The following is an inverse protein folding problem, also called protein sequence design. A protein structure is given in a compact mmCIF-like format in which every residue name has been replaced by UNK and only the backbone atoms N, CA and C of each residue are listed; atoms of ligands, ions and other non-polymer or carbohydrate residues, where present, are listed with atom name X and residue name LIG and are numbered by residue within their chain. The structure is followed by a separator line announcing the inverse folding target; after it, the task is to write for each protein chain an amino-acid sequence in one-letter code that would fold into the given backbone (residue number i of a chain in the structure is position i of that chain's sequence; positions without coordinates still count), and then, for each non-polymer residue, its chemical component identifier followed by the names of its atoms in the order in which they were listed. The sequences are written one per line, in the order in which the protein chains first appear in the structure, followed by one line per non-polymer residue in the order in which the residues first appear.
data_IF_185092570658
#
_entry.id   IF_185092570658
#
_cell.length_a   1.000
_cell.length_b   1.000
_cell.length_c   1.000
_cell.angle_alpha   90.00
_cell.angle_beta   90.00
_cell.angle_gamma   90.00
#
_symmetry.space_group_name_H-M   'P 1'
#
loop_
_entity.id
_entity.type
_entity.pdbx_description
1 polymer ?
#
# COMPACT_ATOMS: atom_id res chain seq x y z
N UNK A 1 -5.88 -27.10 -29.52
CA UNK A 1 -5.71 -26.29 -28.85
C UNK A 1 -4.98 -25.01 -29.17
N UNK A 2 -5.57 -24.43 -29.91
CA UNK A 2 -4.87 -23.13 -30.68
C UNK A 2 -4.34 -22.21 -29.50
N UNK A 3 -3.11 -21.73 -29.55
CA UNK A 3 -2.41 -20.58 -28.32
C UNK A 3 -3.24 -19.28 -29.27
N UNK A 4 -4.17 -18.51 -28.69
CA UNK A 4 -4.40 -17.48 -29.52
C UNK A 4 -3.13 -16.31 -29.37
N UNK A 5 -2.61 -15.97 -30.61
CA UNK A 5 -1.80 -14.75 -30.85
C UNK A 5 -2.07 -13.67 -30.18
N UNK A 6 -1.56 -13.08 -29.12
CA UNK A 6 -1.80 -11.94 -28.60
C UNK A 6 -1.81 -10.72 -30.14
N UNK A 7 -2.76 -9.95 -29.71
CA UNK A 7 -2.91 -8.90 -30.85
C UNK A 7 -1.51 -7.59 -30.85
N UNK A 8 -1.50 -7.24 -32.16
CA UNK A 8 -0.17 -5.96 -32.13
C UNK A 8 -0.32 -4.96 -30.58
N UNK A 9 -1.74 -4.98 -30.59
CA UNK A 9 -1.69 -3.47 -29.27
C UNK A 9 -2.32 -4.11 -28.35
N UNK A 10 -2.40 -5.45 -27.86
CA UNK A 10 -1.90 -6.48 -26.66
C UNK A 10 -0.61 -5.93 -26.63
N UNK A 11 0.39 -6.39 -27.21
CA UNK A 11 2.02 -6.53 -27.50
C UNK A 11 2.48 -4.95 -27.10
N UNK A 12 1.92 -4.13 -27.63
CA UNK A 12 2.67 -2.40 -27.68
C UNK A 12 1.81 -1.79 -26.25
N UNK A 13 0.49 -2.43 -25.55
CA UNK A 13 0.29 -2.04 -24.75
C UNK A 13 1.18 -2.91 -23.06
N UNK A 14 1.24 -3.67 -23.27
CA UNK A 14 2.56 -4.50 -22.36
C UNK A 14 3.83 -4.07 -22.96
N UNK A 15 4.03 -3.72 -23.70
CA UNK A 15 5.83 -2.68 -23.37
C UNK A 15 5.62 -1.42 -22.78
N UNK A 16 4.39 -0.46 -23.38
CA UNK A 16 4.47 0.51 -22.82
C UNK A 16 3.98 0.52 -21.42
N UNK A 17 3.36 -0.16 -20.55
CA UNK A 17 3.17 -0.85 -19.31
C UNK A 17 4.62 -0.80 -18.13
N UNK A 18 5.55 -2.06 -19.40
CA UNK A 18 6.39 -2.42 -18.88
C UNK A 18 7.86 -1.48 -18.45
N UNK A 19 7.67 -0.58 -19.92
CA UNK A 19 8.35 1.00 -19.35
C UNK A 19 8.08 1.82 -18.60
N UNK A 20 6.91 2.05 -18.39
CA UNK A 20 6.00 2.95 -17.37
C UNK A 20 6.79 2.54 -16.32
N UNK A 21 6.45 1.33 -15.82
CA UNK A 21 6.85 0.73 -14.44
C UNK A 21 8.32 0.73 -14.41
N UNK A 22 9.32 0.44 -15.06
CA UNK A 22 10.52 1.39 -14.97
C UNK A 22 11.11 1.63 -14.93
N UNK A 23 10.11 3.15 -15.65
CA UNK A 23 10.41 4.48 -15.52
C UNK A 23 10.14 4.93 -14.05
N UNK A 24 8.73 4.56 -13.64
CA UNK A 24 8.93 4.94 -11.97
C UNK A 24 9.92 3.92 -10.95
N UNK A 25 9.93 2.87 -10.85
CA UNK A 25 11.23 1.82 -10.12
C UNK A 25 12.46 2.59 -10.78
N UNK A 26 13.11 3.67 -11.90
CA UNK A 26 14.59 4.41 -11.50
C UNK A 26 13.99 5.74 -11.38
N UNK A 27 13.28 6.58 -11.30
CA UNK A 27 12.88 7.43 -10.72
C UNK A 27 13.06 7.52 -9.43
N UNK A 28 11.86 6.22 -9.02
CA UNK A 28 12.01 6.02 -7.38
C UNK A 28 14.09 6.03 -6.79
N UNK A 29 14.29 5.04 -7.74
CA UNK A 29 15.96 4.57 -7.22
C UNK A 29 16.42 6.24 -7.67
N UNK A 30 16.80 7.13 -7.99
CA UNK A 30 17.64 8.53 -8.27
C UNK A 30 16.94 9.42 -7.44
N UNK A 31 15.89 9.23 -6.66
CA UNK A 31 15.02 10.11 -6.01
C UNK A 31 15.65 9.73 -4.82
N UNK A 32 16.04 8.64 -4.37
CA UNK A 32 16.60 7.75 -3.30
C UNK A 32 18.16 8.15 -3.12
N UNK A 33 18.75 7.85 -4.46
CA UNK A 33 20.13 8.21 -4.15
C UNK A 33 20.65 9.86 -4.70
N UNK A 34 19.64 10.54 -4.40
CA UNK A 34 19.74 11.97 -4.23
C UNK A 34 19.57 12.20 -2.98
N UNK A 35 18.88 11.93 -2.53
CA UNK A 35 18.65 11.96 -0.93
C UNK A 35 19.24 11.34 0.13
N UNK A 36 19.75 10.14 -0.37
CA UNK A 36 21.27 9.57 0.69
C UNK A 36 22.45 10.26 0.42
N UNK A 37 22.86 10.80 -0.82
CA UNK A 37 23.62 11.64 -1.20
C UNK A 37 23.51 13.35 -0.31
N UNK A 38 22.78 13.81 -0.19
CA UNK A 38 21.82 14.87 0.58
C UNK A 38 21.75 14.28 1.69
N UNK A 39 21.92 13.59 2.58
CA UNK A 39 21.55 13.36 3.75
C UNK A 39 23.09 12.99 3.98
N UNK A 40 24.02 12.20 3.44
CA UNK A 40 25.50 12.21 3.34
C UNK A 40 25.94 13.49 3.72
N UNK A 41 26.05 14.76 3.58
CA UNK A 41 26.44 16.36 2.91
C UNK A 41 25.74 16.93 4.36
N UNK A 42 24.69 16.70 5.29
CA UNK A 42 24.38 17.07 6.57
C UNK A 42 24.12 16.34 8.10
N UNK A 43 24.84 15.83 8.47
CA UNK A 43 25.06 15.65 10.54
C UNK A 43 23.81 14.91 10.31
N UNK A 44 23.45 13.69 9.78
CA UNK A 44 22.17 13.08 9.96
C UNK A 44 23.30 11.55 10.11
N UNK A 45 22.90 10.94 11.62
CA UNK A 45 23.11 10.04 12.02
C UNK A 45 22.60 8.65 11.16
N UNK A 46 23.77 7.69 11.00
CA UNK A 46 23.41 6.48 10.55
C UNK A 46 22.02 5.54 10.82
N UNK A 47 21.72 6.00 11.95
CA UNK A 47 20.48 5.39 12.76
C UNK A 47 19.42 6.01 11.79
N UNK A 48 19.40 7.31 12.02
CA UNK A 48 18.63 8.04 10.97
C UNK A 48 18.38 7.55 9.64
N UNK A 49 19.61 7.71 9.23
CA UNK A 49 19.62 7.09 7.57
C UNK A 49 18.93 5.92 7.49
N UNK A 50 19.13 4.73 8.21
CA UNK A 50 18.45 3.37 8.25
C UNK A 50 16.79 3.57 8.24
N UNK A 51 16.39 4.16 9.33
CA UNK A 51 15.17 4.39 9.65
C UNK A 51 14.52 5.00 8.52
N UNK A 52 14.89 6.11 7.84
CA UNK A 52 14.12 6.93 6.34
C UNK A 52 14.20 5.47 5.30
N UNK A 53 15.14 4.88 5.32
CA UNK A 53 15.09 3.46 4.11
C UNK A 53 14.16 2.76 4.63
N UNK A 54 14.01 2.10 5.87
CA UNK A 54 12.83 1.39 6.22
C UNK A 54 11.49 1.93 6.25
N UNK A 55 11.30 3.12 6.81
CA UNK A 55 10.06 3.84 6.08
C UNK A 55 9.62 3.84 4.69
N UNK A 56 10.44 3.99 3.52
CA UNK A 56 10.60 3.84 1.90
C UNK A 56 9.88 3.04 1.74
N UNK A 57 10.75 1.50 2.43
CA UNK A 57 10.29 0.58 2.00
C UNK A 57 9.06 0.04 2.47
N UNK A 58 8.63 0.55 3.21
CA UNK A 58 7.22 0.12 4.40
C UNK A 58 6.34 0.97 3.80
N UNK A 59 6.49 2.14 3.02
CA UNK A 59 5.41 2.69 2.41
C UNK A 59 4.99 2.23 0.51
N UNK A 60 6.01 1.67 0.31
CA UNK A 60 6.39 1.14 -0.97
C UNK A 60 5.51 -0.49 -0.70
N UNK A 61 5.33 -1.16 0.11
CA UNK A 61 4.17 -2.41 0.89
C UNK A 61 3.14 -1.99 0.89
N UNK A 62 2.97 -0.60 1.37
CA UNK A 62 1.10 -0.54 1.38
C UNK A 62 0.49 -0.29 0.05
N UNK A 63 -0.40 -0.82 -0.77
CA UNK A 63 -1.33 -0.28 -1.96
C UNK A 63 -1.52 1.21 -1.65
N UNK A 64 -1.85 1.78 -1.10
CA UNK A 64 -2.28 3.06 -0.81
C UNK A 64 -0.87 4.09 -1.34
N UNK A 65 -0.15 3.53 -2.49
CA UNK A 65 1.63 4.65 -2.51
C UNK A 65 0.92 5.78 -3.12
N UNK A 66 -0.29 6.30 -2.64
CA UNK A 66 -0.77 8.14 -3.22
C UNK A 66 -1.47 8.16 -2.52
N UNK A 67 -0.93 9.67 -1.88
CA UNK A 67 -1.13 10.29 -0.63
C UNK A 67 -2.49 10.39 -0.37
N UNK A 68 -3.19 9.64 -0.64
CA UNK A 68 -4.99 9.68 -0.84
C UNK A 68 -5.54 8.42 -0.39
N UNK A 69 -6.73 8.37 0.14
CA UNK A 69 -7.09 7.31 0.48
C UNK A 69 -7.95 6.56 -0.90
N UNK A 70 -7.53 6.90 -2.35
CA UNK A 70 -8.14 6.58 -3.46
C UNK A 70 -7.68 4.85 -3.25
N UNK A 71 -6.37 4.32 -2.50
CA UNK A 71 -6.63 2.82 -2.87
C UNK A 71 -7.22 1.73 -2.17
N UNK A 72 -8.43 2.54 -0.96
CA UNK A 72 -9.22 1.54 -0.12
C UNK A 72 -10.33 1.30 -1.18
N UNK A 73 -11.00 2.63 -1.86
CA UNK A 73 -11.72 2.24 -3.04
C UNK A 73 -11.91 1.28 -4.31
N UNK A 74 -10.33 1.41 -5.14
CA UNK A 74 -10.18 0.58 -6.06
C UNK A 74 -9.61 -0.99 -5.73
N UNK A 75 -9.38 -1.26 -4.31
CA UNK A 75 -9.13 -2.22 -3.76
C UNK A 75 -10.47 -2.45 -3.36
N UNK A 76 -11.76 -2.15 -3.44
CA UNK A 76 -12.64 -2.81 -3.14
C UNK A 76 -13.46 -3.32 -4.34
N UNK A 77 -13.57 -1.98 -5.35
CA UNK A 77 -13.85 -2.70 -6.89
C UNK A 77 -13.07 -3.30 -6.97
N UNK A 78 -11.77 -3.93 -7.40
CA UNK A 78 -11.02 -4.58 -7.57
C UNK A 78 -11.82 -6.35 -7.11
N UNK A 79 -11.85 -6.39 -5.26
CA UNK A 79 -12.77 -7.69 -5.02
C UNK A 79 -13.67 -7.56 -5.66
N UNK A 80 -14.77 -6.45 -5.71
CA UNK A 80 -16.14 -6.68 -6.33
C UNK A 80 -16.04 -7.63 -7.76
N UNK A 81 -15.88 -7.30 -8.64
CA UNK A 81 -15.25 -7.62 -10.08
C UNK A 81 -14.66 -8.94 -9.73
N UNK A 82 -13.69 -9.72 -9.17
CA UNK A 82 -13.01 -10.86 -9.02
C UNK A 82 -14.00 -11.59 -8.64
N UNK A 83 -14.80 -11.19 -7.51
CA UNK A 83 -15.91 -11.82 -7.00
C UNK A 83 -16.80 -12.43 -8.00
N UNK A 84 -17.18 -11.31 -8.85
CA UNK A 84 -18.27 -11.74 -10.05
C UNK A 84 -17.57 -12.76 -10.73
N UNK A 85 -16.82 -13.00 -10.83
CA UNK A 85 -15.58 -14.01 -11.81
C UNK A 85 -15.41 -15.57 -11.35
N UNK A 86 -15.33 -15.65 -9.87
CA UNK A 86 -14.63 -16.70 -9.74
C UNK A 86 -15.20 -16.91 -8.44
N UNK A 87 -16.31 -16.20 -7.75
CA UNK A 87 -17.22 -16.39 -6.64
C UNK A 87 -16.53 -16.28 -5.12
N UNK A 88 -16.90 -15.52 -4.04
CA UNK A 88 -16.54 -15.50 -2.48
C UNK A 88 -15.20 -16.64 -2.20
N UNK A 89 -15.74 -17.85 -2.18
CA UNK A 89 -15.08 -19.18 -1.69
C UNK A 89 -13.57 -19.04 -2.23
N UNK A 90 -13.33 -18.58 -3.21
CA UNK A 90 -12.25 -18.90 -3.50
C UNK A 90 -11.65 -17.35 -3.76
N UNK A 91 -11.97 -16.13 -3.44
CA UNK A 91 -11.28 -14.81 -3.15
C UNK A 91 -11.02 -14.78 -1.96
N UNK A 92 -11.74 -15.42 -0.87
CA UNK A 92 -11.88 -15.29 0.57
C UNK A 92 -10.31 -15.45 1.45
N UNK A 93 -9.85 -16.57 1.00
CA UNK A 93 -8.18 -17.32 1.33
C UNK A 93 -7.03 -15.85 1.08
N UNK A 94 -7.55 -15.39 -0.18
CA UNK A 94 -6.76 -14.32 -0.56
C UNK A 94 -7.28 -13.01 0.31
N UNK A 95 -7.82 -12.59 0.26
CA UNK A 95 -8.08 -11.56 1.50
C UNK A 95 -8.13 -12.28 2.82
N UNK A 96 -8.01 -13.17 3.49
CA UNK A 96 -7.46 -13.11 4.41
C UNK A 96 -6.06 -13.33 4.52
N UNK A 97 -5.65 -13.56 3.38
CA UNK A 97 -3.59 -13.95 3.77
C UNK A 97 -3.41 -12.28 3.39
N UNK A 98 -4.09 -11.42 2.71
CA UNK A 98 -3.41 -9.94 2.72
C UNK A 98 -4.21 -8.91 3.75
N UNK A 99 -5.35 -9.49 4.50
CA UNK A 99 -5.25 -8.99 6.04
C UNK A 99 -4.02 -9.36 7.15
N UNK A 100 -3.70 -10.39 6.95
CA UNK A 100 -2.48 -11.03 7.94
C UNK A 100 -1.11 -10.11 7.50
N UNK A 101 -0.79 -10.39 6.00
CA UNK A 101 0.51 -9.09 5.46
C UNK A 101 0.13 -7.32 5.87
N UNK A 102 -1.01 -7.11 6.37
CA UNK A 102 -1.26 -5.88 6.81
C UNK A 102 -1.39 -5.69 7.99
N UNK A 103 -1.70 -6.41 8.76
CA UNK A 103 -1.65 -6.84 10.22
C UNK A 103 0.07 -7.18 10.89
N UNK A 104 0.61 -7.28 9.95
CA UNK A 104 2.05 -7.34 9.75
C UNK A 104 2.72 -6.50 9.51
N UNK A 105 2.51 -5.87 8.54
CA UNK A 105 3.11 -3.96 8.01
C UNK A 105 2.72 -3.09 9.38
N UNK A 106 1.71 -3.44 10.10
CA UNK A 106 1.06 -2.62 11.04
C UNK A 106 2.10 -2.94 12.39
N UNK A 107 2.17 -3.87 12.77
CA UNK A 107 3.14 -4.08 13.64
C UNK A 107 4.70 -3.31 13.39
N UNK A 108 5.23 -3.93 11.86
CA UNK A 108 6.43 -3.50 12.01
C UNK A 108 6.47 -1.85 11.94
N UNK A 109 5.05 -0.77 11.10
CA UNK A 109 5.24 0.23 11.21
C UNK A 109 5.64 1.27 12.68
N UNK A 110 4.82 0.46 13.69
CA UNK A 110 4.72 0.59 14.58
C UNK A 110 6.15 0.47 15.68
N UNK A 111 6.50 -0.65 15.35
CA UNK A 111 7.78 -1.09 16.20
C UNK A 111 8.71 0.04 15.27
N UNK A 112 9.11 0.51 14.01
CA UNK A 112 9.47 1.45 13.68
C UNK A 112 9.40 2.72 14.33
N UNK A 113 8.09 2.57 14.93
CA UNK A 113 7.72 4.64 15.13
C UNK A 113 8.62 4.85 16.51
N UNK A 114 8.08 3.25 17.07
CA UNK A 114 8.77 3.24 18.80
C UNK A 114 10.37 3.29 18.62
N UNK A 115 11.19 2.67 17.53
CA UNK A 115 12.78 3.00 17.42
C UNK A 115 13.00 4.55 16.97
N UNK A 116 12.32 4.83 16.34
CA UNK A 116 12.62 6.72 15.93
C UNK A 116 11.94 7.63 17.03
N UNK A 117 11.17 7.15 18.15
CA UNK A 117 10.68 8.24 18.90
C UNK A 117 11.73 8.90 19.94
N UNK A 118 12.91 7.96 20.24
CA UNK A 118 13.77 8.60 20.62
C UNK A 118 15.24 8.93 20.43
N UNK A 119 14.72 9.12 18.85
CA UNK A 119 16.10 9.83 18.13
C UNK A 119 15.67 11.58 18.14
N UNK A 120 16.95 11.76 18.42
CA UNK A 120 17.50 13.07 18.86
C UNK A 120 18.54 13.71 17.55
N UNK A 121 18.20 15.18 16.87
CA UNK A 121 18.88 15.68 15.78
C UNK A 121 17.88 15.97 14.82
N UNK A 122 18.85 16.75 13.55
CA UNK A 122 17.81 17.11 12.33
C UNK A 122 17.01 16.12 11.47
N UNK A 123 15.88 16.57 11.16
CA UNK A 123 15.07 15.78 10.58
C UNK A 123 14.67 14.70 11.36
N UNK A 124 14.71 14.06 12.48
CA UNK A 124 14.04 13.58 13.99
C UNK A 124 12.67 13.70 14.04
N UNK A 125 12.17 14.94 14.14
CA UNK A 125 10.94 15.61 13.74
C UNK A 125 10.11 15.00 12.80
N UNK A 126 10.25 15.21 11.52
CA UNK A 126 9.57 14.72 10.39
C UNK A 126 9.88 12.97 10.19
N UNK A 127 11.13 12.56 10.61
CA UNK A 127 10.63 11.23 10.85
C UNK A 127 9.87 10.50 11.19
N UNK A 128 9.71 11.18 12.75
CA UNK A 128 8.47 10.42 13.39
C UNK A 128 7.15 10.77 12.98
N UNK A 129 7.12 12.12 12.37
CA UNK A 129 5.83 12.63 11.34
C UNK A 129 5.92 11.18 10.48
N UNK A 130 6.41 10.94 9.67
CA UNK A 130 6.74 9.85 8.51
C UNK A 130 6.30 8.85 9.32
N UNK A 131 6.84 8.13 10.08
CA UNK A 131 6.51 6.91 10.68
C UNK A 131 5.15 7.04 11.66
N UNK A 132 4.37 8.10 12.11
CA UNK A 132 3.21 8.06 12.55
C UNK A 132 1.96 7.95 11.85
N UNK A 133 2.37 8.69 10.11
CA UNK A 133 1.70 7.88 9.16
C UNK A 133 1.33 7.06 8.29
N UNK A 134 2.89 6.70 8.39
CA UNK A 134 2.81 5.15 8.21
C UNK A 134 1.93 4.50 8.76
N UNK A 135 1.82 4.57 9.97
CA UNK A 135 1.57 3.29 11.36
C UNK A 135 -0.39 3.81 10.87
N UNK A 136 -1.00 5.16 10.81
CA UNK A 136 -2.06 5.18 10.21
C UNK A 136 -2.45 4.65 9.00
N UNK A 137 -1.63 4.48 8.09
CA UNK A 137 -2.21 3.97 6.88
C UNK A 137 -2.15 2.48 7.28
N UNK A 138 -1.22 2.07 7.61
CA UNK A 138 -1.23 0.31 7.83
C UNK A 138 -2.26 -0.31 8.48
N UNK A 139 -2.69 0.60 9.52
CA UNK A 139 -3.78 0.31 10.79
C UNK A 139 -5.40 0.52 9.39
N UNK A 140 -5.29 1.66 9.00
CA UNK A 140 -6.60 1.59 8.15
C UNK A 140 -6.70 0.58 6.96
N UNK A 141 -5.43 0.28 6.25
CA UNK A 141 -5.06 -0.86 6.05
C UNK A 141 -6.26 -2.38 6.32
N UNK A 142 -5.29 -2.25 7.04
CA UNK A 142 -6.19 -3.18 8.20
C UNK A 142 -7.38 -3.43 8.32
N UNK A 143 -8.11 -2.15 8.99
CA UNK A 143 -9.30 -2.11 9.48
C UNK A 143 -10.07 -2.32 7.97
N UNK A 144 -10.02 -1.72 6.85
CA UNK A 144 -10.46 -2.15 5.72
C UNK A 144 -10.56 -3.21 5.13
N UNK A 145 -9.82 -4.16 5.60
CA UNK A 145 -9.67 -5.66 4.82
C UNK A 145 -10.92 -6.61 5.71
N UNK A 146 -10.56 -5.75 7.43
CA UNK A 146 -11.44 -6.80 7.97
C UNK A 146 -12.88 -6.38 7.60
N UNK A 147 -13.21 -4.61 7.45
CA UNK A 147 -14.49 -4.56 7.29
C UNK A 147 -14.94 -5.34 5.92
N UNK A 148 -14.36 -5.75 4.93
CA UNK A 148 -14.21 -5.98 3.52
C UNK A 148 -15.13 -7.22 3.64
N UNK A 149 -13.81 -8.47 4.58
CA UNK A 149 -14.65 -9.63 4.55
C UNK A 149 -15.54 -9.93 5.39
N UNK A 150 -15.68 -9.06 6.36
CA UNK A 150 -16.79 -9.15 7.29
C UNK A 150 -18.50 -9.14 6.45
N UNK A 151 -17.98 -7.70 5.97
CA UNK A 151 -19.43 -7.49 4.95
C UNK A 151 -19.87 -8.63 3.58
N UNK A 152 -18.58 -9.18 3.23
CA UNK A 152 -18.46 -9.97 1.96
C UNK A 152 -19.36 -11.31 2.49
N UNK A 153 -18.64 -11.66 3.51
CA UNK A 153 -19.47 -13.21 4.39
C UNK A 153 -20.79 -12.58 4.74
N UNK A 154 -21.04 -11.54 4.47
CA UNK A 154 -22.69 -11.55 4.66
C UNK A 154 -23.75 -11.53 3.36
N UNK A 155 -22.51 -11.37 2.46
CA UNK A 155 -22.81 -11.06 0.97
C UNK A 155 -22.76 -9.66 0.28
N UNK A 156 -22.14 -9.86 -1.27
CA UNK A 156 -21.98 -9.41 -2.27
C UNK A 156 -22.60 -8.00 -2.09
N UNK A 157 -24.02 -8.00 -1.96
CA UNK A 157 -24.88 -6.99 -2.04
C UNK A 157 -24.91 -5.89 -0.94
N UNK A 158 -24.33 -6.60 0.35
CA UNK A 158 -23.93 -5.72 1.29
C UNK A 158 -22.81 -4.83 1.35
N UNK A 159 -21.68 -5.37 0.64
CA UNK A 159 -20.52 -4.74 0.41
C UNK A 159 -20.79 -3.53 -0.61
N UNK A 160 -21.86 -3.86 -1.49
CA UNK A 160 -21.75 -3.08 -2.36
C UNK A 160 -23.09 -1.84 -2.24
N UNK A 161 -24.03 -2.32 -0.57
CA UNK A 161 -24.22 -1.42 -0.56
C UNK A 161 -23.67 -0.30 0.60
N UNK A 162 -22.65 -0.35 1.41
CA UNK A 162 -22.31 -0.21 1.63
C UNK A 162 -21.03 1.25 1.16
N UNK A 163 -20.57 0.27 -0.08
CA UNK A 163 -20.07 1.65 -0.43
C UNK A 163 -20.55 3.11 -1.36
N UNK A 164 -21.64 2.96 -2.14
CA UNK A 164 -22.88 3.14 -2.52
C UNK A 164 -23.01 4.47 -1.09
N UNK A 165 -23.62 4.24 0.35
CA UNK A 165 -23.90 4.64 1.01
C UNK A 165 -23.05 5.19 1.87
N UNK A 166 -21.58 5.23 1.56
CA UNK A 166 -20.55 5.78 1.97
C UNK A 166 -20.12 5.17 3.53
N UNK A 167 -20.30 3.92 3.71
CA UNK A 167 -20.54 3.59 5.15
C UNK A 167 -18.99 2.80 5.19
N UNK A 168 -17.96 2.65 4.73
CA UNK A 168 -17.13 2.39 4.81
C UNK A 168 -15.85 3.00 5.76
N UNK A 169 -14.87 2.36 6.00
CA UNK A 169 -14.15 2.75 7.56
C UNK A 169 -13.17 3.97 6.59
N UNK A 170 -13.09 3.72 5.73
CA UNK A 170 -12.41 5.44 4.87
C UNK A 170 -13.37 6.00 4.48
N UNK A 171 -14.82 6.10 4.35
CA UNK A 171 -15.12 7.21 3.42
C UNK A 171 -15.54 8.32 4.58
N UNK A 172 -15.63 7.13 6.09
CA UNK A 172 -15.98 8.13 7.18
C UNK A 172 -15.11 8.66 8.48
N UNK A 173 -13.94 8.55 7.62
CA UNK A 173 -12.74 9.13 8.19
C UNK A 173 -12.23 10.50 7.62
#
# INVERSE_FOLDING_TARGET
MGRKRKSSLECQNARKQSKDLHYFQHVGQERMKSRRRWRKNRGASEATLNAYESVDSLWASTFTGCRTNTGCQERVIAILQEVDIIGWDDVRPRCEKELLEAQELARDAEALLQSVTNLEGAYSDRLKTDCAQLVSRAQLWVVTEEQMIALMDQGQEVLDQALIEDKLVWQCS
#
